data_IF_098878654162
#
_entry.id   IF_098878654162
#
_cell.length_a   1.000
_cell.length_b   1.000
_cell.length_c   1.000
_cell.angle_alpha   90.00
_cell.angle_beta   90.00
_cell.angle_gamma   90.00
#
_symmetry.space_group_name_H-M   'P 1'
#
loop_
_entity.id
_entity.type
_entity.pdbx_description
1 polymer ?
#
# COMPACT_ATOMS: atom_id res chain seq x y z
N UNK A 1 37.77 6.17 -25.57
CA UNK A 1 36.21 7.26 -26.19
C UNK A 1 34.93 6.67 -25.98
N UNK A 2 34.46 5.66 -26.29
CA UNK A 2 33.20 5.30 -26.33
C UNK A 2 32.86 5.13 -24.59
N UNK A 3 33.49 5.07 -23.71
CA UNK A 3 32.82 4.91 -21.99
C UNK A 3 32.70 6.67 -21.93
N UNK A 4 33.51 7.49 -22.48
CA UNK A 4 32.51 8.88 -22.01
C UNK A 4 31.89 9.44 -23.00
N UNK A 5 31.87 8.63 -23.90
CA UNK A 5 30.43 9.52 -24.92
C UNK A 5 28.85 8.30 -24.04
N UNK A 6 29.07 7.31 -23.45
CA UNK A 6 27.63 6.52 -22.63
C UNK A 6 27.34 7.49 -21.85
N UNK A 7 28.75 8.28 -20.63
CA UNK A 7 28.37 8.46 -19.45
C UNK A 7 27.42 9.77 -19.41
N UNK A 8 27.52 10.64 -21.17
CA UNK A 8 26.78 11.84 -20.94
C UNK A 8 25.93 11.54 -21.30
N UNK A 9 24.79 10.32 -21.61
CA UNK A 9 23.74 10.03 -22.37
C UNK A 9 22.81 10.17 -20.67
N UNK A 10 21.91 11.07 -20.63
CA UNK A 10 20.71 11.19 -19.72
C UNK A 10 19.80 10.34 -19.52
N UNK A 11 19.91 8.85 -18.45
CA UNK A 11 19.54 8.10 -18.42
C UNK A 11 18.04 8.68 -17.17
N UNK A 12 17.12 8.54 -17.59
CA UNK A 12 15.74 9.21 -16.47
C UNK A 12 14.96 7.80 -16.00
N UNK A 13 14.98 7.38 -14.81
CA UNK A 13 14.50 6.94 -13.88
C UNK A 13 12.86 7.09 -13.32
N UNK A 14 11.67 6.61 -13.61
CA UNK A 14 10.49 7.11 -12.92
C UNK A 14 10.25 6.44 -11.91
N UNK A 15 10.14 6.20 -10.70
CA UNK A 15 9.55 5.55 -9.00
C UNK A 15 11.24 5.15 -8.93
N UNK A 16 10.99 5.61 -6.97
CA UNK A 16 12.26 5.52 -6.51
C UNK A 16 11.34 3.54 -5.82
N UNK A 17 10.78 3.09 -5.92
CA UNK A 17 10.43 1.76 -5.39
C UNK A 17 11.68 0.89 -5.58
N UNK A 18 11.64 -0.42 -5.22
CA UNK A 18 12.84 -1.17 -5.20
C UNK A 18 13.37 -1.83 -6.51
N UNK A 19 12.38 -1.68 -7.46
CA UNK A 19 12.85 -1.72 -8.72
C UNK A 19 13.81 -0.36 -9.26
N UNK A 20 13.25 0.55 -8.90
CA UNK A 20 14.08 2.05 -9.44
C UNK A 20 15.18 1.96 -8.90
N UNK A 21 15.25 1.40 -7.61
CA UNK A 21 16.55 1.67 -6.82
C UNK A 21 17.74 1.03 -7.53
N UNK A 22 17.32 -0.68 -7.75
CA UNK A 22 18.39 -1.53 -8.22
C UNK A 22 18.91 -0.95 -9.78
N UNK A 23 18.01 -0.47 -10.64
CA UNK A 23 18.19 0.29 -11.97
C UNK A 23 19.47 1.49 -11.27
N UNK A 24 18.96 2.12 -10.71
CA UNK A 24 19.56 2.99 -10.35
C UNK A 24 21.35 2.72 -9.89
N UNK A 25 21.09 1.77 -9.22
CA UNK A 25 22.49 0.59 -9.02
C UNK A 25 23.62 0.08 -9.97
N UNK A 26 22.53 -0.38 -10.67
CA UNK A 26 23.08 -1.00 -11.94
C UNK A 26 23.46 0.31 -12.63
N UNK A 27 23.03 1.14 -13.12
CA UNK A 27 22.96 2.11 -13.94
C UNK A 27 24.65 2.91 -13.02
N UNK A 28 24.70 3.09 -11.96
CA UNK A 28 26.21 3.77 -11.63
C UNK A 28 27.01 2.57 -11.52
N UNK A 29 26.69 1.06 -11.70
CA UNK A 29 28.21 0.30 -11.77
C UNK A 29 28.32 0.63 -13.34
N UNK A 30 27.46 0.80 -13.95
CA UNK A 30 27.87 0.90 -15.53
C UNK A 30 28.51 2.50 -15.55
N UNK A 31 28.58 2.94 -14.35
CA UNK A 31 29.28 4.74 -15.23
C UNK A 31 28.61 5.27 -15.02
N UNK A 32 27.20 5.62 -15.56
CA UNK A 32 25.84 6.48 -15.58
C UNK A 32 25.73 7.58 -14.47
N UNK A 33 25.69 8.18 -14.67
CA UNK A 33 24.96 8.87 -13.27
C UNK A 33 23.28 9.16 -13.63
N UNK A 34 22.41 8.21 -13.27
CA UNK A 34 20.91 8.18 -13.94
C UNK A 34 20.01 9.67 -12.43
N UNK A 35 18.90 10.12 -13.58
CA UNK A 35 17.90 10.73 -12.30
C UNK A 35 17.32 9.85 -12.12
N UNK A 36 16.37 9.84 -11.27
CA UNK A 36 15.71 9.21 -10.60
C UNK A 36 14.81 9.89 -9.52
N UNK A 37 13.29 10.00 -10.30
CA UNK A 37 12.11 10.86 -10.10
C UNK A 37 11.29 9.72 -9.51
N UNK A 38 10.53 10.51 -7.89
CA UNK A 38 9.75 9.68 -7.55
C UNK A 38 8.59 10.64 -6.87
N UNK A 39 7.54 10.60 -7.06
CA UNK A 39 6.14 11.18 -6.67
C UNK A 39 5.86 11.41 -5.31
N UNK A 40 6.74 10.71 -4.19
CA UNK A 40 6.71 10.41 -2.90
C UNK A 40 8.09 11.00 -2.56
N UNK A 41 7.54 11.59 -1.62
CA UNK A 41 9.23 12.32 -0.68
C UNK A 41 10.27 11.30 -0.36
N UNK A 42 9.90 10.43 -0.50
CA UNK A 42 11.12 9.30 0.51
C UNK A 42 10.59 8.01 -0.49
N UNK A 43 11.98 6.96 -0.65
CA UNK A 43 12.40 6.19 -1.72
C UNK A 43 11.68 4.83 -0.80
N UNK A 44 11.47 3.66 -1.36
CA UNK A 44 10.90 2.19 -0.66
C UNK A 44 9.91 1.69 -1.55
N UNK A 45 9.25 2.65 -2.36
CA UNK A 45 7.85 2.51 -2.77
C UNK A 45 6.79 2.18 -1.96
N UNK A 46 5.74 1.73 -2.66
CA UNK A 46 4.68 0.93 -1.86
C UNK A 46 5.08 -0.21 -0.72
N UNK A 47 6.17 -0.95 -1.55
CA UNK A 47 6.21 -2.39 -0.36
C UNK A 47 7.21 -1.86 0.38
N UNK A 48 8.36 -1.25 0.76
CA UNK A 48 9.41 -0.25 1.60
C UNK A 48 9.16 0.53 1.64
N UNK A 49 7.52 1.22 1.86
CA UNK A 49 7.86 2.47 2.43
C UNK A 49 7.92 2.96 3.51
N UNK A 50 9.26 3.79 3.47
CA UNK A 50 9.98 4.44 4.55
C UNK A 50 8.87 5.43 5.54
N UNK A 51 9.25 4.98 7.09
CA UNK A 51 9.00 5.70 7.95
C UNK A 51 9.21 6.96 7.85
N UNK A 52 8.14 8.01 8.84
CA UNK A 52 8.54 9.39 8.84
C UNK A 52 9.80 9.75 9.79
N UNK A 53 10.56 11.24 9.30
CA UNK A 53 11.35 11.68 10.16
C UNK A 53 10.78 11.69 11.68
N UNK A 54 11.78 10.63 12.79
CA UNK A 54 11.56 10.99 14.06
C UNK A 54 10.77 10.28 14.88
N UNK A 55 10.08 9.09 13.68
CA UNK A 55 8.81 7.96 14.63
C UNK A 55 9.91 6.68 13.56
N UNK A 56 10.41 5.70 14.97
CA UNK A 56 10.97 4.16 14.25
C UNK A 56 10.18 3.96 15.02
N UNK A 57 9.84 2.72 13.88
CA UNK A 57 9.34 1.54 14.40
C UNK A 57 10.58 0.45 14.14
N UNK A 58 10.58 -0.70 14.87
CA UNK A 58 10.93 -1.94 14.57
C UNK A 58 10.76 -2.67 13.00
N UNK A 59 11.77 -2.62 12.15
CA UNK A 59 11.53 -3.23 10.80
C UNK A 59 10.86 -4.46 10.66
N UNK A 60 10.97 -5.22 11.74
CA UNK A 60 10.25 -6.97 11.98
C UNK A 60 8.49 -6.42 12.33
N UNK A 61 8.42 -5.58 13.15
CA UNK A 61 7.17 -5.12 13.10
C UNK A 61 6.84 -4.55 11.97
N UNK A 62 6.93 -3.63 11.42
CA UNK A 62 6.86 -2.76 9.93
C UNK A 62 6.47 -3.88 9.23
N UNK A 63 7.55 -4.37 8.56
CA UNK A 63 7.52 -5.40 7.15
C UNK A 63 7.90 -6.78 7.55
N UNK A 64 7.68 -7.36 8.50
CA UNK A 64 7.65 -8.60 8.97
C UNK A 64 8.78 -9.25 8.23
N UNK A 65 8.42 -10.16 8.20
CA UNK A 65 9.02 -11.59 7.09
C UNK A 65 10.17 -10.72 5.91
N UNK A 66 9.71 -9.38 5.06
CA UNK A 66 10.47 -8.30 4.66
C UNK A 66 11.20 -7.74 5.13
N UNK A 67 11.70 -7.50 6.06
CA UNK A 67 12.17 -6.50 6.94
C UNK A 67 13.65 -6.29 6.46
N UNK A 68 14.43 -7.84 6.79
CA UNK A 68 15.75 -7.78 5.97
C UNK A 68 15.91 -7.23 4.98
N UNK A 69 15.36 -7.64 3.64
CA UNK A 69 15.02 -6.63 2.26
C UNK A 69 14.74 -5.50 2.38
N UNK A 70 13.95 -4.46 3.35
CA UNK A 70 13.42 -3.40 3.31
C UNK A 70 14.63 -2.58 3.81
N UNK A 71 15.49 -3.46 4.69
CA UNK A 71 16.64 -2.40 5.64
C UNK A 71 17.43 -2.59 4.24
N UNK A 72 18.20 -3.65 3.56
CA UNK A 72 18.80 -3.83 2.73
C UNK A 72 18.60 -2.44 1.16
N UNK A 73 17.19 -2.40 1.11
CA UNK A 73 16.83 -1.04 -0.01
C UNK A 73 17.39 -0.33 0.42
N UNK A 74 16.64 0.74 1.36
CA UNK A 74 17.14 1.58 2.19
C UNK A 74 18.44 1.78 2.40
N UNK A 75 19.58 1.18 2.75
CA UNK A 75 21.05 1.31 2.97
C UNK A 75 21.32 1.86 1.80
N UNK A 76 20.49 1.01 0.77
CA UNK A 76 21.46 0.52 -0.65
C UNK A 76 20.91 2.09 -1.34
N UNK A 77 19.99 2.68 -1.14
CA UNK A 77 19.56 3.89 -1.42
C UNK A 77 20.33 5.16 -1.18
N UNK A 78 20.38 4.84 0.42
CA UNK A 78 21.22 5.99 1.65
C UNK A 78 22.64 6.19 0.91
N UNK A 79 23.42 5.29 0.06
CA UNK A 79 24.82 5.09 -0.41
C UNK A 79 24.46 5.60 -1.56
N UNK A 80 23.40 5.32 -2.44
CA UNK A 80 23.26 6.27 -3.98
C UNK A 80 23.02 7.90 -3.74
N UNK A 81 22.14 8.05 -3.01
CA UNK A 81 21.47 9.11 -3.24
C UNK A 81 22.17 10.64 -3.55
N UNK A 82 23.67 10.26 -2.65
CA UNK A 82 24.39 11.58 -3.27
C UNK A 82 25.64 11.16 -4.67
N UNK A 83 25.16 10.06 -5.32
CA UNK A 83 25.60 9.79 -6.43
C UNK A 83 24.91 9.65 -7.65
N UNK A 84 23.43 10.37 -7.55
CA UNK A 84 22.48 10.17 -8.06
C UNK A 84 22.08 11.93 -8.59
N UNK A 85 21.30 12.22 -9.69
CA UNK A 85 20.28 13.06 -9.56
C UNK A 85 18.83 12.74 -8.72
N UNK A 86 18.36 12.66 -7.54
CA UNK A 86 17.29 12.15 -6.87
C UNK A 86 16.22 13.37 -7.00
N UNK A 87 15.50 13.63 -7.37
CA UNK A 87 13.95 14.31 -7.47
C UNK A 87 12.64 13.80 -6.80
N UNK A 88 13.00 14.04 -5.27
CA UNK A 88 11.62 13.44 -4.77
C UNK A 88 10.05 14.82 -5.06
N UNK A 89 9.04 14.41 -4.65
CA UNK A 89 7.69 15.26 -4.83
C UNK A 89 8.19 15.78 -6.24
N UNK A 90 7.97 14.62 -7.02
CA UNK A 90 8.26 14.82 -8.12
C UNK A 90 7.06 13.91 -8.98
N UNK A 91 5.94 14.45 -9.44
CA UNK A 91 4.93 13.77 -9.99
C UNK A 91 5.36 13.89 -11.68
N UNK A 92 5.55 12.87 -12.32
CA UNK A 92 5.42 12.57 -13.84
C UNK A 92 3.94 12.19 -14.21
N UNK A 93 3.04 13.27 -14.83
CA UNK A 93 2.27 13.49 -15.44
C UNK A 93 1.90 13.15 -17.20
N UNK A 94 2.93 13.27 -18.24
CA UNK A 94 3.24 13.07 -19.01
C UNK A 94 4.37 12.84 -20.01
N UNK A 95 4.32 12.27 -20.92
CA UNK A 95 5.44 11.71 -21.61
C UNK A 95 5.21 11.73 -22.69
N UNK A 96 6.49 12.40 -23.88
CA UNK A 96 6.93 12.68 -24.62
C UNK A 96 7.81 12.37 -25.80
N UNK A 97 8.81 11.91 -26.61
CA UNK A 97 9.54 11.44 -27.19
C UNK A 97 10.38 12.80 -26.30
N UNK A 98 11.67 11.54 -26.05
CA UNK A 98 12.88 12.56 -25.38
C UNK A 98 12.17 13.37 -24.26
N UNK A 99 11.42 13.82 -23.88
CA UNK A 99 10.46 14.93 -22.80
C UNK A 99 9.89 13.94 -21.92
N UNK A 100 10.19 14.54 -20.48
CA UNK A 100 9.21 13.81 -19.27
C UNK A 100 8.45 15.80 -19.00
N UNK A 101 7.08 15.41 -18.93
CA UNK A 101 6.24 16.84 -18.28
C UNK A 101 6.49 16.38 -16.94
N UNK A 102 6.73 17.02 -15.79
CA UNK A 102 7.10 16.58 -14.42
C UNK A 102 6.10 17.93 -13.70
N UNK A 103 5.41 18.23 -12.70
CA UNK A 103 5.31 18.68 -11.43
C UNK A 103 5.90 18.12 -10.23
N UNK A 104 6.47 19.51 -9.76
CA UNK A 104 6.87 19.38 -8.42
C UNK A 104 6.94 20.86 -7.38
N UNK A 105 5.92 20.71 -6.49
CA UNK A 105 6.24 21.91 -5.24
C UNK A 105 4.75 23.20 -6.11
N UNK A 106 3.73 22.34 -7.01
CA UNK A 106 2.98 22.64 -7.99
C UNK A 106 3.37 23.76 -8.62
N UNK A 107 4.96 23.64 -9.71
CA UNK A 107 5.38 24.07 -10.53
C UNK A 107 5.69 23.12 -11.75
N UNK A 108 5.46 23.32 -12.91
CA UNK A 108 5.78 22.44 -13.76
C UNK A 108 7.18 22.81 -14.25
N UNK A 109 7.38 21.68 -14.84
CA UNK A 109 9.13 21.62 -14.91
C UNK A 109 9.11 20.35 -16.53
N UNK A 110 10.47 20.59 -17.26
CA UNK A 110 10.44 19.35 -18.16
C UNK A 110 12.12 18.76 -17.54
N UNK A 111 12.10 17.57 -17.98
CA UNK A 111 13.34 16.78 -18.29
C UNK A 111 13.98 16.40 -19.38
N UNK A 112 14.55 16.26 -20.35
CA UNK A 112 14.85 16.02 -21.34
C UNK A 112 15.67 14.35 -21.00
N UNK A 113 15.39 13.25 -22.06
CA UNK A 113 16.15 11.87 -21.70
C UNK A 113 16.56 11.07 -23.20
N UNK A 114 17.64 10.58 -22.72
CA UNK A 114 17.75 9.92 -23.94
C UNK A 114 17.45 8.30 -23.86
N UNK A 115 17.34 8.13 -22.77
CA UNK A 115 16.67 6.96 -22.30
C UNK A 115 15.87 6.70 -21.11
N UNK A 116 14.85 6.06 -21.03
CA UNK A 116 13.60 6.16 -19.85
C UNK A 116 13.46 4.64 -19.45
N UNK A 117 13.40 4.77 -18.21
CA UNK A 117 12.85 3.69 -17.49
C UNK A 117 11.92 3.48 -16.85
N UNK A 118 10.89 3.03 -16.76
CA UNK A 118 9.59 2.83 -15.85
C UNK A 118 9.02 2.44 -14.42
N UNK A 119 9.81 2.62 -13.82
CA UNK A 119 9.72 1.41 -12.57
C UNK A 119 8.63 2.27 -11.47
N UNK A 120 7.27 2.45 -11.95
CA UNK A 120 6.13 2.96 -11.22
C UNK A 120 5.18 2.44 -10.53
N UNK A 121 5.99 0.64 -10.37
CA UNK A 121 4.92 -0.25 -9.70
C UNK A 121 3.76 -0.06 -9.92
N UNK A 122 2.77 -0.76 -9.06
CA UNK A 122 1.50 -1.12 -9.11
C UNK A 122 0.51 -0.31 -8.38
N UNK A 123 -0.82 0.31 -8.85
CA UNK A 123 -1.56 0.45 -8.02
C UNK A 123 -3.13 0.07 -7.96
N UNK A 124 -3.62 0.15 -6.36
CA UNK A 124 -4.82 -0.35 -6.53
C UNK A 124 -5.89 -0.45 -7.39
N UNK A 125 -6.62 -1.32 -7.44
CA UNK A 125 -7.64 -1.51 -8.51
C UNK A 125 -8.71 -1.19 -7.98
N UNK A 126 -9.63 0.07 -7.36
CA UNK A 126 -10.54 -0.05 -7.14
C UNK A 126 -11.59 -0.39 -7.60
N UNK A 127 -12.41 -0.89 -6.61
CA UNK A 127 -14.09 -1.62 -7.41
C UNK A 127 -15.26 -0.55 -6.90
N UNK A 128 -15.88 0.30 -7.42
CA UNK A 128 -16.95 1.34 -7.12
C UNK A 128 -18.17 0.83 -6.22
N UNK A 129 -18.03 0.82 -5.18
CA UNK A 129 -18.91 -0.06 -4.37
C UNK A 129 -19.97 1.13 -3.70
N UNK A 130 -20.99 0.48 -3.20
CA UNK A 130 -21.99 1.44 -2.35
C UNK A 130 -21.21 2.15 -1.45
N UNK A 131 -21.28 3.58 -1.18
CA UNK A 131 -20.56 4.21 0.30
C UNK A 131 -18.78 4.10 -0.38
N UNK A 132 -18.70 3.98 -1.24
CA UNK A 132 -16.78 4.14 -1.47
C UNK A 132 -16.60 5.17 -1.40
N UNK A 133 -17.33 6.77 -1.64
CA UNK A 133 -16.89 7.64 -1.53
C UNK A 133 -17.14 8.58 0.13
N UNK A 134 -17.70 8.08 0.51
CA UNK A 134 -18.18 8.17 2.46
C UNK A 134 -16.54 8.25 2.85
N UNK A 135 -16.64 9.36 3.73
CA UNK A 135 -15.50 9.02 4.74
C UNK A 135 -15.12 8.54 5.49
N UNK A 136 -14.16 7.93 5.70
CA UNK A 136 -13.76 6.57 6.17
C UNK A 136 -14.06 5.61 5.12
N UNK A 137 -13.66 5.50 4.11
CA UNK A 137 -13.36 4.37 3.38
C UNK A 137 -12.09 4.85 2.72
N UNK A 138 -11.40 4.01 2.34
CA UNK A 138 -9.29 4.04 1.55
C UNK A 138 -9.34 2.55 1.43
N UNK A 139 -8.64 3.10 0.35
CA UNK A 139 -8.24 1.87 -0.74
C UNK A 139 -7.01 1.11 0.12
N UNK A 140 -6.61 -0.48 0.02
CA UNK A 140 -5.67 -0.63 0.97
C UNK A 140 -4.27 -0.58 0.99
N UNK A 141 -3.99 0.42 -0.51
CA UNK A 141 -2.84 1.36 -0.54
C UNK A 141 -2.75 2.66 0.55
N UNK A 142 -3.93 3.11 0.32
CA UNK A 142 -4.12 3.90 1.32
C UNK A 142 -4.41 3.49 2.51
N UNK A 143 -4.87 2.39 3.22
CA UNK A 143 -4.52 2.19 4.45
C UNK A 143 -2.97 1.87 4.82
N UNK A 144 -2.50 1.02 3.81
CA UNK A 144 -0.91 1.26 3.81
C UNK A 144 -0.26 2.13 3.98
N UNK A 145 0.11 3.40 3.64
CA UNK A 145 0.27 4.43 3.37
C UNK A 145 -0.23 5.39 4.69
N UNK A 146 -1.03 5.17 5.04
CA UNK A 146 -1.68 5.74 6.77
C UNK A 146 -0.45 5.13 7.99
N UNK A 147 -0.96 3.62 7.63
CA UNK A 147 0.06 2.85 8.66
C UNK A 147 1.77 2.96 8.66
N UNK A 148 2.17 2.66 7.02
CA UNK A 148 3.97 2.63 7.16
C UNK A 148 4.54 3.86 6.91
N UNK A 149 4.05 5.17 6.17
CA UNK A 149 4.46 6.31 6.03
C UNK A 149 3.88 7.71 7.21
N UNK A 150 2.53 7.63 7.44
CA UNK A 150 2.00 8.54 8.44
C UNK A 150 2.41 8.22 9.73
N UNK A 151 2.41 6.75 9.97
CA UNK A 151 2.50 6.21 11.12
C UNK A 151 1.09 5.95 12.10
N UNK A 152 -0.54 6.36 11.39
CA UNK A 152 -1.43 6.58 12.00
C UNK A 152 -1.84 4.74 11.31
N UNK A 153 -3.18 4.98 12.09
CA UNK A 153 -4.12 4.02 11.76
C UNK A 153 -5.51 4.85 11.26
N UNK A 154 -6.32 4.06 9.85
CA UNK A 154 -7.19 5.04 9.25
C UNK A 154 -8.29 5.09 10.33
N UNK A 155 -8.07 4.62 11.64
CA UNK A 155 -9.77 4.63 12.55
C UNK A 155 -9.30 3.41 13.37
N UNK A 156 -10.39 3.76 14.58
CA UNK A 156 -10.22 2.88 15.66
C UNK A 156 -10.60 1.10 15.32
N UNK A 157 -11.44 0.90 14.52
CA UNK A 157 -11.80 -0.21 14.19
C UNK A 157 -11.90 -0.14 12.83
N UNK A 158 -11.33 -1.73 12.22
CA UNK A 158 -11.08 -1.02 10.89
C UNK A 158 -11.33 -2.63 10.47
N UNK A 159 -12.37 -2.55 9.22
CA UNK A 159 -13.02 -3.49 8.65
C UNK A 159 -12.43 -3.67 7.37
N UNK A 160 -11.39 -4.49 7.00
CA UNK A 160 -10.91 -4.95 5.44
C UNK A 160 -11.30 -5.72 4.93
N UNK A 161 -11.79 -5.33 3.34
CA UNK A 161 -12.90 -6.09 2.38
C UNK A 161 -11.79 -5.99 0.74
N UNK A 162 -12.13 -7.22 0.35
CA UNK A 162 -11.08 -7.26 -0.92
C UNK A 162 -10.76 -8.56 -1.16
N UNK A 163 -9.80 -8.72 -2.38
CA UNK A 163 -9.49 -10.16 -2.83
C UNK A 163 -7.71 -10.37 -2.90
N UNK A 164 -7.28 -11.19 -2.73
CA UNK A 164 -5.98 -11.84 -2.67
C UNK A 164 -5.05 -11.71 -1.65
N UNK A 165 -3.92 -11.76 -1.40
CA UNK A 165 -3.28 -12.45 -0.58
C UNK A 165 -2.54 -10.74 0.17
N UNK A 166 -2.80 -9.88 -0.52
CA UNK A 166 -2.72 -8.52 0.08
C UNK A 166 -3.42 -8.11 1.43
N UNK A 167 -4.84 -8.43 1.25
CA UNK A 167 -5.52 -8.43 1.99
C UNK A 167 -5.72 -8.59 3.30
N UNK A 168 -4.96 -9.90 3.19
CA UNK A 168 -4.86 -10.58 4.51
C UNK A 168 -3.03 -9.93 5.17
N UNK A 169 -2.08 -9.28 4.19
CA UNK A 169 -0.58 -9.15 4.69
C UNK A 169 -0.97 -7.28 5.42
N UNK A 170 -1.68 -6.43 4.75
CA UNK A 170 -2.34 -5.66 5.43
C UNK A 170 -3.05 -5.93 6.56
N UNK A 171 -3.84 -6.25 6.94
CA UNK A 171 -4.80 -6.62 8.15
C UNK A 171 -3.70 -7.10 9.38
N UNK A 172 -2.93 -8.23 8.57
CA UNK A 172 -1.81 -8.55 9.89
C UNK A 172 -0.93 -7.48 10.01
N UNK A 173 -0.60 -6.94 9.58
CA UNK A 173 0.24 -5.71 9.84
C UNK A 173 -0.46 -4.58 10.71
N UNK A 174 -1.65 -4.50 10.82
CA UNK A 174 -2.66 -3.76 11.07
C UNK A 174 -2.40 -4.16 12.96
N UNK A 175 -2.71 -5.66 12.99
CA UNK A 175 -3.09 -6.40 14.16
C UNK A 175 -1.66 -5.99 15.10
N UNK A 176 -0.49 -6.32 13.94
CA UNK A 176 1.22 -6.32 14.40
C UNK A 176 1.34 -4.60 15.09
N UNK A 177 0.81 -3.69 14.47
CA UNK A 177 0.78 -2.50 15.01
C UNK A 177 0.06 -1.62 15.89
N UNK A 178 -0.71 -2.88 16.35
CA UNK A 178 -1.57 -2.37 17.69
C UNK A 178 -2.59 -2.03 17.54
N UNK A 179 -3.10 -2.05 16.35
CA UNK A 179 -4.36 -1.11 15.45
C UNK A 179 -5.81 -2.95 15.65
N UNK A 180 -7.00 -1.99 15.95
CA UNK A 180 -8.02 -2.73 16.10
C UNK A 180 -8.45 -2.99 14.97
N UNK A 181 -9.21 -4.42 14.33
CA UNK A 181 -8.99 -5.10 12.81
C UNK A 181 -10.79 -5.69 13.57
N UNK A 182 -11.71 -5.03 13.22
CA UNK A 182 -13.20 -5.49 13.45
C UNK A 182 -13.40 -6.80 12.51
N UNK A 183 -13.12 -6.82 11.18
CA UNK A 183 -13.36 -8.32 10.49
C UNK A 183 -12.00 -7.61 9.00
N UNK A 184 -12.20 -9.35 8.62
CA UNK A 184 -11.45 -9.58 7.32
C UNK A 184 -11.94 -10.59 6.19
N UNK A 185 -12.83 -9.35 5.33
CA UNK A 185 -14.01 -9.83 4.26
C UNK A 185 -13.22 -10.36 2.94
N UNK A 186 -13.14 -11.39 2.51
CA UNK A 186 -12.24 -12.27 1.22
C UNK A 186 -13.31 -12.19 0.55
N UNK A 187 -13.70 -11.53 -1.00
CA UNK A 187 -14.69 -11.55 -1.91
C UNK A 187 -14.57 -12.56 -2.72
N UNK A 188 -13.23 -12.82 -2.92
CA UNK A 188 -13.00 -14.11 -3.47
C UNK A 188 -13.70 -15.44 -4.02
N UNK A 189 -14.30 -16.13 -4.50
CA UNK A 189 -15.36 -17.07 -5.12
C UNK A 189 -14.33 -18.45 -4.68
N UNK A 190 -14.89 -19.04 -3.80
CA UNK A 190 -14.13 -20.38 -3.10
C UNK A 190 -13.75 -21.53 -4.25
N UNK A 191 -14.63 -21.30 -5.47
CA UNK A 191 -13.64 -22.00 -6.18
C UNK A 191 -12.59 -21.72 -7.03
N UNK A 192 -12.49 -20.38 -7.00
CA UNK A 192 -10.64 -20.03 -7.58
C UNK A 192 -10.09 -20.30 -6.81
N UNK A 193 -10.46 -20.20 -5.36
CA UNK A 193 -9.21 -20.35 -4.16
C UNK A 193 -8.88 -22.11 -4.62
N UNK A 194 -10.12 -22.76 -4.73
CA UNK A 194 -9.71 -24.16 -4.85
C UNK A 194 -8.52 -24.79 -6.57
N UNK A 195 -9.31 -23.82 -7.18
CA UNK A 195 -8.57 -24.16 -8.69
C UNK A 195 -7.05 -23.84 -8.55
N UNK A 196 -6.94 -22.89 -7.65
CA UNK A 196 -5.33 -22.07 -7.11
C UNK A 196 -4.47 -23.15 -6.84
N UNK A 197 -5.43 -24.07 -5.85
CA UNK A 197 -4.85 -25.00 -4.96
C UNK A 197 -3.22 -25.81 -5.75
N UNK A 198 -3.13 -26.22 -6.70
CA UNK A 198 -2.51 -26.76 -7.33
C UNK A 198 -1.31 -26.38 -7.51
N UNK A 199 -1.87 -24.95 -7.93
CA UNK A 199 0.03 -23.54 -8.73
C UNK A 199 -0.02 -23.26 -7.44
N UNK A 200 -0.06 -23.56 -6.10
CA UNK A 200 0.07 -23.16 -4.93
C UNK A 200 1.03 -23.97 -4.05
N UNK A 201 0.24 -25.37 -4.37
CA UNK A 201 1.68 -26.47 -3.46
C UNK A 201 2.82 -26.44 -4.61
N UNK A 202 2.74 -25.96 -5.95
CA UNK A 202 3.73 -25.88 -6.73
C UNK A 202 5.36 -24.80 -5.84
N UNK A 203 4.38 -24.10 -5.29
CA UNK A 203 5.05 -23.04 -4.50
C UNK A 203 5.00 -22.71 -2.46
N UNK A 204 5.35 -23.59 -2.33
CA UNK A 204 5.68 -24.24 -0.89
C UNK A 204 5.63 -22.70 -0.10
N UNK A 205 6.69 -21.82 -0.56
CA UNK A 205 6.92 -20.86 0.29
C UNK A 205 5.59 -20.49 0.43
N UNK A 206 5.06 -19.68 -0.76
CA UNK A 206 3.76 -18.92 -0.93
C UNK A 206 3.04 -19.30 0.62
N UNK A 207 2.77 -20.52 0.25
CA UNK A 207 1.44 -21.44 1.03
C UNK A 207 1.79 -21.17 2.63
N UNK A 208 3.15 -21.08 2.76
CA UNK A 208 3.81 -21.24 4.32
C UNK A 208 3.47 -19.75 4.95
N UNK A 209 3.57 -18.87 3.84
CA UNK A 209 3.93 -17.43 4.01
C UNK A 209 1.94 -17.09 4.42
N UNK A 210 1.35 -17.73 3.32
CA UNK A 210 -0.33 -17.29 3.59
C UNK A 210 -0.63 -18.18 5.18
N UNK A 211 -0.41 -19.10 4.89
CA UNK A 211 -0.73 -20.06 6.57
C UNK A 211 -0.30 -19.18 7.85
N UNK A 212 0.72 -18.67 7.30
CA UNK A 212 1.34 -17.65 8.44
C UNK A 212 0.16 -16.69 8.84
N UNK A 213 0.09 -16.00 7.79
CA UNK A 213 -0.67 -14.57 7.60
C UNK A 213 -1.97 -15.21 8.42
N UNK A 214 -2.56 -16.49 8.29
CA UNK A 214 -4.30 -16.54 8.22
C UNK A 214 -3.98 -16.88 9.61
N UNK A 215 -3.09 -17.41 9.93
CA UNK A 215 -2.65 -18.41 11.87
C UNK A 215 -2.66 -16.94 12.74
N UNK A 216 -2.27 -15.74 12.18
CA UNK A 216 -2.03 -14.72 12.87
C UNK A 216 -3.13 -13.63 12.85
N UNK A 217 -3.78 -13.84 12.40
CA UNK A 217 -5.44 -13.26 12.23
C UNK A 217 -6.64 -14.16 13.23
N UNK A 218 -6.16 -15.59 12.73
CA UNK A 218 -6.98 -16.31 13.45
C UNK A 218 -6.87 -16.53 15.04
N UNK A 219 -5.39 -16.53 15.57
CA UNK A 219 -5.27 -16.14 17.26
C UNK A 219 -5.56 -14.28 17.51
N UNK A 220 -5.59 -13.49 16.73
CA UNK A 220 -6.09 -12.54 16.95
C UNK A 220 -7.78 -12.16 17.01
N UNK A 221 -8.42 -13.83 17.09
CA UNK A 221 -9.62 -13.41 16.92
C UNK A 221 -10.34 -12.66 15.95
N UNK A 222 -10.15 -12.25 14.89
CA UNK A 222 -10.40 -11.51 13.76
C UNK A 222 -11.31 -12.65 12.70
N UNK A 223 -12.43 -11.92 12.70
CA UNK A 223 -13.67 -12.28 12.02
C UNK A 223 -13.58 -12.54 10.69
N UNK A 224 -14.06 -13.57 10.08
CA UNK A 224 -13.97 -13.79 8.31
C UNK A 224 -12.71 -14.04 8.13
N UNK A 225 -11.57 -14.15 8.62
CA UNK A 225 -10.31 -14.09 8.37
C UNK A 225 -10.45 -15.96 7.70
N UNK A 226 -10.82 -16.65 7.97
CA UNK A 226 -11.14 -18.20 7.89
C UNK A 226 -12.28 -18.29 7.08
N UNK A 227 -13.34 -18.11 7.77
CA UNK A 227 -14.47 -17.89 7.19
C UNK A 227 -14.89 -17.37 6.02
N UNK A 228 -14.56 -17.75 4.70
CA UNK A 228 -15.22 -17.84 3.65
C UNK A 228 -16.30 -17.08 3.60
N UNK A 229 -16.58 -15.56 3.60
CA UNK A 229 -17.62 -15.06 3.47
C UNK A 229 -18.50 -15.07 2.17
N UNK A 230 -19.35 -15.93 2.64
CA UNK A 230 -19.89 -16.49 1.17
C UNK A 230 -19.57 -15.75 0.19
N UNK A 231 -19.00 -16.15 -0.67
CA UNK A 231 -18.98 -15.87 -2.26
C UNK A 231 -20.33 -15.60 -2.81
N UNK A 232 -20.80 -14.87 -2.47
CA UNK A 232 -22.53 -14.85 -3.15
C UNK A 232 -22.36 -14.41 -4.85
N UNK A 233 -22.39 -14.95 -5.51
CA UNK A 233 -23.10 -14.45 -7.05
C UNK A 233 -24.35 -13.38 -6.54
N UNK A 234 -23.83 -12.30 -7.10
CA UNK A 234 -24.86 -11.15 -7.54
C UNK A 234 -25.42 -10.46 -6.16
N UNK A 235 -26.15 -9.51 -6.69
CA UNK A 235 -27.15 -9.07 -5.12
C UNK A 235 -27.28 -9.10 -4.33
N UNK A 236 -27.67 -10.40 -3.55
CA UNK A 236 -27.83 -11.27 -2.50
C UNK A 236 -26.55 -11.25 -1.59
N UNK A 237 -25.57 -11.28 -2.42
CA UNK A 237 -23.99 -11.23 -1.42
C UNK A 237 -23.42 -9.50 -0.81
N UNK A 238 -24.01 -8.78 -1.24
CA UNK A 238 -23.82 -7.33 -1.09
C UNK A 238 -24.25 -6.95 0.05
N UNK A 239 -25.92 -7.72 0.24
CA UNK A 239 -26.41 -7.35 1.18
C UNK A 239 -26.41 -8.17 2.61
N UNK A 240 -25.50 -9.41 2.33
CA UNK A 240 -25.19 -10.19 3.30
C UNK A 240 -23.81 -9.38 4.17
N UNK A 241 -23.16 -8.95 3.60
CA UNK A 241 -21.89 -8.34 3.63
C UNK A 241 -22.06 -6.50 4.68
N UNK A 242 -23.11 -5.99 4.13
CA UNK A 242 -23.92 -4.91 4.34
C UNK A 242 -24.33 -5.38 6.03
N UNK A 243 -25.07 -6.30 5.89
CA UNK A 243 -26.00 -6.81 7.09
C UNK A 243 -25.06 -7.23 7.90
N UNK A 244 -23.98 -7.85 7.85
CA UNK A 244 -22.86 -8.43 8.93
C UNK A 244 -21.84 -7.54 9.04
N UNK A 245 -21.72 -5.86 8.31
CA UNK A 245 -20.73 -4.96 8.94
C UNK A 245 -21.93 -4.51 9.82
N UNK A 246 -23.10 -3.89 9.22
CA UNK A 246 -24.17 -3.47 9.95
C UNK A 246 -24.30 -4.35 11.64
N UNK A 247 -24.43 -5.69 11.63
CA UNK A 247 -25.03 -6.54 12.82
C UNK A 247 -23.62 -6.41 13.40
N UNK A 248 -22.33 -6.47 13.09
CA UNK A 248 -20.81 -5.85 13.91
C UNK A 248 -21.35 -4.47 14.72
N UNK A 249 -21.85 -3.56 14.08
CA UNK A 249 -22.08 -2.03 14.58
C UNK A 249 -22.74 -2.14 15.65
N UNK A 250 -24.11 -3.05 15.39
CA UNK A 250 -25.18 -3.30 16.65
C UNK A 250 -24.73 -3.96 17.69
N UNK A 251 -23.96 -4.80 17.78
CA UNK A 251 -23.04 -5.21 19.20
C UNK A 251 -22.16 -5.13 19.83
N UNK A 252 -21.21 -3.46 19.22
CA UNK A 252 -19.79 -3.36 19.92
C UNK A 252 -20.06 -1.42 20.50
N UNK A 253 -21.12 -0.85 20.35
CA UNK A 253 -21.32 0.36 21.03
C UNK A 253 -22.13 1.45 20.15
N UNK A 254 -22.95 2.33 20.65
CA UNK A 254 -23.94 3.25 20.23
C UNK A 254 -23.40 4.26 19.52
N UNK A 255 -21.72 4.58 19.58
CA UNK A 255 -21.43 5.75 19.43
C UNK A 255 -19.64 5.55 18.70
N UNK A 256 -19.18 4.02 18.26
CA UNK A 256 -18.10 3.81 17.91
C UNK A 256 -18.03 3.57 16.36
N UNK A 257 -18.34 4.46 15.26
CA UNK A 257 -17.87 4.38 14.08
C UNK A 257 -16.90 3.34 13.59
N UNK A 258 -17.83 2.16 12.80
CA UNK A 258 -16.58 1.80 11.91
C UNK A 258 -16.04 2.01 10.88
N UNK A 259 -14.81 1.64 10.51
CA UNK A 259 -14.44 2.64 9.29
C UNK A 259 -13.82 1.16 8.42
N UNK A 260 -13.91 1.43 7.12
CA UNK A 260 -13.88 0.34 6.16
C UNK A 260 -12.62 0.52 5.31
N UNK A 261 -11.39 -0.33 5.37
CA UNK A 261 -10.45 -0.14 4.20
C UNK A 261 -10.44 -1.28 3.21
N UNK A 262 -10.44 -1.09 2.16
CA UNK A 262 -10.58 -1.79 1.12
C UNK A 262 -10.76 -1.98 0.02
N UNK A 263 -12.25 -1.36 -0.12
CA UNK A 263 -13.28 -1.02 -0.87
C UNK A 263 -13.94 -1.13 -0.06
N UNK A 264 -14.67 -0.02 0.41
CA UNK A 264 -16.01 0.73 0.45
C UNK A 264 -17.38 0.23 1.09
N UNK A 265 -17.30 0.16 2.25
CA UNK A 265 -18.89 -0.15 3.63
C UNK A 265 -19.11 0.93 4.17
N UNK A 266 -19.28 1.99 4.51
CA UNK A 266 -19.44 3.08 5.41
C UNK A 266 -20.72 2.64 6.12
N UNK A 267 -21.32 2.44 6.60
CA UNK A 267 -23.16 2.68 6.50
C UNK A 267 -23.74 4.22 6.65
N UNK A 268 -23.93 4.77 6.27
CA UNK A 268 -25.27 5.88 6.39
C UNK A 268 -24.97 6.51 7.84
N UNK A 269 -24.55 7.41 8.39
CA UNK A 269 -24.64 7.98 9.54
C UNK A 269 -25.71 9.14 9.30
N UNK A 270 -27.07 8.95 10.14
CA UNK A 270 -28.15 10.43 10.05
C UNK A 270 -26.95 11.35 10.81
N UNK A 271 -26.61 12.47 10.56
CA UNK A 271 -26.55 13.18 11.14
C UNK A 271 -26.96 13.82 12.32
N UNK A 272 -26.40 14.06 13.54
CA UNK A 272 -27.12 14.47 14.43
C UNK A 272 -26.05 16.11 14.59
N UNK A 273 -26.85 16.84 14.60
CA UNK A 273 -26.33 18.63 14.67
C UNK A 273 -25.51 18.75 15.61
N UNK A 274 -24.52 19.10 15.38
CA UNK A 274 -23.68 20.41 16.24
C UNK A 274 -22.47 19.20 17.56
N UNK A 275 -21.36 19.50 17.04
CA UNK A 275 -20.30 19.99 18.17
C UNK A 275 -19.52 20.10 17.64
N UNK A 276 -18.92 21.29 17.41
CA UNK A 276 -16.99 21.69 17.51
C UNK A 276 -16.51 21.49 18.44
N UNK A 277 -15.75 20.23 17.67
CA UNK A 277 -14.58 19.55 19.29
C UNK A 277 -13.37 19.52 18.31
N UNK A 278 -12.05 20.43 19.02
CA UNK A 278 -10.62 21.40 18.39
C UNK A 278 -10.44 19.62 18.62
N UNK A 279 -9.33 19.56 17.17
CA UNK A 279 -8.39 18.53 17.64
C UNK A 279 -7.28 18.33 18.48
N UNK A 280 -7.18 17.77 19.27
CA UNK A 280 -5.77 17.60 20.19
C UNK A 280 -4.53 17.53 19.18
N UNK A 281 -3.80 18.30 19.34
CA UNK A 281 -2.60 18.44 18.92
C UNK A 281 -1.44 17.03 19.21
N UNK A 282 -1.31 16.17 18.15
CA UNK A 282 -0.71 15.05 17.62
C UNK A 282 0.79 15.45 18.41
N UNK A 283 1.19 15.09 19.51
CA UNK A 283 2.91 14.40 19.79
C UNK A 283 3.12 12.86 19.26
#
# INVERSE_FOLDING_TARGET
MATARLSAKKVVIVGAGPAGIRCAETLLSAGFKPILIDENRRDGGQIYRRQPEGFTRDYATLYGTEARKARHLHQSFDRLRGQIDYRPDTLVWNLTPGQLCCVSQGRHTTVDYDALILCTGATDRLMPIEGWQLAGTYSLGGAQIALKSQAVSIGHSVVFMGSGPLLYLVASQYVKAGASVAAVLDTSPLRKRLLAMPKLLARPGLLFTGMKLLAQLYRAKIPGALGGAAAASGGRRRERCQRRAGAYRQRRDPGGGVRCAGLGLSPASGNPAGRSGRMPHAL
#
